data_IF_773669045131
#
_entry.id   IF_773669045131
#
_cell.length_a   1.000
_cell.length_b   1.000
_cell.length_c   1.000
_cell.angle_alpha   90.00
_cell.angle_beta   90.00
_cell.angle_gamma   90.00
#
_symmetry.space_group_name_H-M   'P 1'
#
loop_
_entity.id
_entity.type
_entity.pdbx_description
1 polymer ?
#
# COMPACT_ATOMS: atom_id res chain seq x y z
N UNK A 1 7.14 3.90 79.72
CA UNK A 1 6.64 4.60 77.94
C UNK A 1 7.35 3.34 77.46
N UNK A 2 6.84 2.51 76.24
CA UNK A 2 6.83 1.68 75.84
C UNK A 2 6.50 2.51 74.55
N UNK A 3 7.48 3.48 73.60
CA UNK A 3 7.37 3.63 72.17
C UNK A 3 7.56 2.49 71.51
N UNK A 4 6.38 2.41 70.60
CA UNK A 4 6.30 1.38 69.47
C UNK A 4 7.52 1.61 68.19
N UNK A 5 7.70 1.23 67.15
CA UNK A 5 8.43 1.23 65.92
C UNK A 5 7.76 2.27 65.72
N UNK A 6 8.70 3.26 64.89
CA UNK A 6 8.02 4.19 64.07
C UNK A 6 9.01 4.86 62.70
N UNK A 7 8.82 4.70 61.74
CA UNK A 7 9.00 4.61 60.45
C UNK A 7 8.86 5.77 60.38
N UNK A 8 9.77 7.17 59.68
CA UNK A 8 9.82 8.39 59.51
C UNK A 8 10.52 8.98 58.52
N UNK A 9 10.34 9.06 57.26
CA UNK A 9 11.50 10.02 56.55
C UNK A 9 11.06 11.02 55.80
N UNK A 10 11.94 11.98 56.08
CA UNK A 10 11.44 13.42 55.45
C UNK A 10 11.92 13.85 54.41
N UNK A 11 12.24 14.48 53.18
CA UNK A 11 12.42 15.10 52.14
C UNK A 11 13.04 16.60 52.94
N UNK A 12 14.54 16.61 52.86
CA UNK A 12 15.10 18.07 53.79
C UNK A 12 15.14 19.15 52.20
N UNK A 13 15.96 18.71 51.18
CA UNK A 13 15.86 19.68 50.11
C UNK A 13 15.91 18.75 49.11
N UNK A 14 15.94 19.76 47.70
CA UNK A 14 15.86 19.12 46.39
C UNK A 14 15.90 20.10 45.24
N UNK A 15 17.13 19.76 44.59
CA UNK A 15 17.63 20.55 43.48
C UNK A 15 17.47 19.63 41.86
N UNK A 16 17.32 20.35 41.30
CA UNK A 16 17.19 19.78 39.91
C UNK A 16 17.57 21.25 38.99
N UNK A 17 18.61 20.47 37.95
CA UNK A 17 19.22 21.29 36.93
C UNK A 17 19.33 20.66 35.53
N UNK A 18 19.31 21.03 34.50
CA UNK A 18 19.04 21.10 32.86
C UNK A 18 20.17 21.07 32.37
N UNK A 19 20.85 20.06 32.20
CA UNK A 19 22.27 20.37 31.35
C UNK A 19 21.91 20.77 29.77
N UNK A 20 22.74 21.72 29.13
CA UNK A 20 22.91 21.67 27.52
C UNK A 20 22.02 20.85 26.36
N UNK A 21 22.61 19.19 27.09
CA UNK A 21 21.79 18.21 26.17
C UNK A 21 20.42 17.79 26.68
N UNK A 22 19.43 18.94 27.01
CA UNK A 22 18.41 18.42 27.94
C UNK A 22 18.48 16.87 28.98
N UNK A 23 19.44 17.27 29.32
CA UNK A 23 19.04 16.11 30.68
C UNK A 23 19.24 16.73 32.07
N UNK A 24 17.86 16.23 32.65
CA UNK A 24 17.55 16.52 34.16
C UNK A 24 18.31 16.13 35.31
N UNK A 25 19.38 16.84 35.70
CA UNK A 25 19.97 16.07 36.80
C UNK A 25 19.88 16.25 38.21
N UNK A 26 19.64 15.84 39.34
CA UNK A 26 18.78 15.97 40.56
C UNK A 26 19.70 15.07 41.11
N UNK A 27 19.35 16.06 42.90
CA UNK A 27 19.93 15.59 43.74
C UNK A 27 18.55 15.87 44.88
N UNK A 28 18.37 14.68 45.74
CA UNK A 28 17.11 15.17 46.64
C UNK A 28 17.98 14.08 48.08
N UNK A 29 18.05 15.58 49.21
CA UNK A 29 18.29 14.89 50.63
C UNK A 29 16.94 14.37 51.40
N UNK A 30 17.45 13.67 52.24
CA UNK A 30 16.26 12.88 52.63
C UNK A 30 17.11 12.66 54.65
N UNK A 31 16.63 12.04 55.48
CA UNK A 31 16.64 11.88 56.77
C UNK A 31 16.13 11.52 57.22
N UNK A 32 16.55 10.66 58.02
CA UNK A 32 15.70 9.43 59.19
C UNK A 32 15.24 10.22 60.33
N UNK A 33 13.81 10.37 60.18
CA UNK A 33 13.24 11.27 61.61
C UNK A 33 12.67 10.44 62.67
N UNK A 34 12.48 8.92 61.90
CA UNK A 34 12.25 7.71 63.45
C UNK A 34 13.00 7.58 64.29
N UNK A 35 12.67 6.11 64.82
CA UNK A 35 12.91 5.64 66.05
C UNK A 35 13.62 4.70 66.25
N UNK A 36 13.87 3.85 64.60
CA UNK A 36 14.77 2.93 64.57
C UNK A 36 16.01 2.91 63.36
N UNK A 37 16.52 2.34 63.22
CA UNK A 37 17.58 2.23 62.12
C UNK A 37 16.56 1.34 61.07
N UNK A 38 16.62 2.01 59.95
CA UNK A 38 15.51 1.27 58.58
C UNK A 38 16.50 0.94 57.13
N UNK A 39 15.77 0.45 56.53
CA UNK A 39 16.17 0.46 54.91
C UNK A 39 15.21 1.16 54.17
N UNK A 40 15.64 1.68 52.80
CA UNK A 40 15.17 2.15 51.94
C UNK A 40 15.08 1.30 50.25
N UNK A 41 13.96 1.16 49.97
CA UNK A 41 13.49 0.86 48.60
C UNK A 41 13.39 2.31 48.10
N UNK A 42 14.16 2.74 47.19
CA UNK A 42 13.96 3.85 46.20
C UNK A 42 13.27 3.55 44.91
N UNK A 43 12.42 3.95 44.00
CA UNK A 43 11.79 4.01 42.76
C UNK A 43 11.96 5.38 42.25
N UNK A 44 12.19 5.29 40.79
CA UNK A 44 12.27 6.49 40.21
C UNK A 44 10.69 6.23 39.04
N UNK A 45 10.11 6.89 39.32
CA UNK A 45 8.90 6.94 38.45
C UNK A 45 9.13 8.23 37.36
N UNK A 46 8.11 7.86 36.26
CA UNK A 46 8.38 9.12 34.67
C UNK A 46 6.58 9.07 34.68
N UNK A 47 6.55 10.74 34.31
CA UNK A 47 5.54 10.90 32.97
C UNK A 47 5.39 9.94 31.84
N UNK A 48 6.75 10.35 31.76
CA UNK A 48 7.08 9.89 29.90
C UNK A 48 8.13 8.66 29.95
N UNK A 49 7.89 8.34 28.80
CA UNK A 49 9.03 7.19 28.77
C UNK A 49 10.26 7.92 27.91
N UNK A 50 10.88 8.24 29.03
CA UNK A 50 12.56 8.66 28.84
C UNK A 50 13.59 7.84 29.36
N UNK A 51 14.96 7.71 29.00
CA UNK A 51 16.20 7.56 30.03
C UNK A 51 16.31 7.76 30.98
N UNK A 52 16.04 7.41 31.87
CA UNK A 52 16.32 7.76 33.33
C UNK A 52 16.77 6.99 34.34
N UNK A 53 17.20 6.93 35.50
CA UNK A 53 17.89 6.08 36.20
C UNK A 53 18.55 6.82 37.44
N UNK A 54 19.08 6.42 38.51
CA UNK A 54 19.73 6.57 39.84
C UNK A 54 21.23 6.69 39.58
N UNK A 55 21.97 7.66 40.32
CA UNK A 55 23.29 6.79 40.60
C UNK A 55 23.37 6.56 41.93
N UNK A 56 23.32 5.44 42.20
CA UNK A 56 23.35 4.50 43.56
C UNK A 56 24.47 5.15 44.38
N UNK A 57 24.22 4.86 45.90
CA UNK A 57 25.51 5.31 46.56
C UNK A 57 25.89 4.34 47.02
N UNK A 58 27.38 4.42 47.34
CA UNK A 58 27.95 3.10 47.73
C UNK A 58 27.18 2.04 48.97
N UNK A 59 27.28 0.93 48.66
CA UNK A 59 26.44 -0.07 49.51
C UNK A 59 25.30 -0.29 49.05
N UNK A 60 24.57 0.54 48.18
CA UNK A 60 23.32 0.17 47.37
C UNK A 60 23.26 -1.22 46.14
N UNK A 61 21.76 -2.21 46.86
CA UNK A 61 21.71 -3.17 46.26
C UNK A 61 20.83 -3.00 44.66
N UNK A 62 21.05 -3.00 43.79
CA UNK A 62 20.74 -2.99 42.22
C UNK A 62 20.18 -4.04 41.53
N UNK A 63 18.79 -4.06 40.97
CA UNK A 63 18.40 -5.67 40.11
C UNK A 63 18.79 -5.02 39.41
N UNK A 64 19.76 -6.29 38.91
CA UNK A 64 20.49 -6.37 37.22
C UNK A 64 21.79 -5.77 37.29
N UNK A 65 22.32 -5.37 36.10
CA UNK A 65 23.39 -5.32 35.64
C UNK A 65 23.49 -3.59 34.88
N UNK A 66 22.48 -2.72 35.31
CA UNK A 66 21.90 -1.34 34.58
C UNK A 66 23.03 -0.13 35.11
N UNK A 67 23.45 0.16 35.04
CA UNK A 67 24.65 1.63 34.88
C UNK A 67 23.72 2.82 35.14
N UNK A 68 22.15 2.62 34.93
CA UNK A 68 21.38 3.73 35.52
C UNK A 68 20.03 3.00 36.30
N UNK A 69 20.42 2.12 37.57
CA UNK A 69 18.73 1.58 37.87
C UNK A 69 18.23 2.65 38.38
N UNK A 70 16.72 2.52 37.88
CA UNK A 70 15.19 3.13 38.20
C UNK A 70 14.67 2.47 39.68
N UNK A 71 15.23 1.14 40.39
CA UNK A 71 15.65 0.84 41.67
C UNK A 71 16.50 0.56 42.33
N UNK A 72 16.62 0.54 43.51
CA UNK A 72 17.97 0.23 44.29
C UNK A 72 17.13 -0.11 46.07
N UNK A 73 17.83 -0.74 46.30
CA UNK A 73 17.51 -0.54 47.94
C UNK A 73 19.29 -0.43 48.41
N UNK A 74 18.66 0.54 49.76
CA UNK A 74 19.64 0.69 50.89
C UNK A 74 19.83 0.16 52.16
N UNK A 75 19.99 -0.74 52.80
CA UNK A 75 20.21 -1.42 53.88
C UNK A 75 21.02 -0.06 55.08
N UNK A 76 20.28 -0.38 56.56
CA UNK A 76 21.29 -0.12 57.50
C UNK A 76 21.47 1.79 57.77
N UNK A 77 20.50 2.03 57.16
CA UNK A 77 20.11 4.05 57.66
C UNK A 77 19.97 3.83 59.43
N UNK A 78 21.07 4.69 59.99
CA UNK A 78 21.20 5.25 61.08
C UNK A 78 19.76 6.12 61.11
N UNK A 79 19.47 6.42 62.47
CA UNK A 79 18.26 7.25 63.16
C UNK A 79 19.37 8.65 62.93
N UNK A 80 18.53 9.98 62.55
CA UNK A 80 19.04 10.61 61.86
C UNK A 80 20.02 11.68 61.31
N UNK A 81 20.31 10.04 59.92
CA UNK A 81 21.07 10.47 59.58
C UNK A 81 20.84 11.11 57.98
N UNK A 82 21.24 12.12 57.80
CA UNK A 82 21.24 13.04 56.19
C UNK A 82 21.63 11.69 55.06
N UNK A 83 20.88 11.42 53.65
CA UNK A 83 21.49 10.79 52.53
C UNK A 83 20.79 11.77 51.54
N UNK A 84 21.67 11.43 50.28
CA UNK A 84 21.53 12.21 49.25
C UNK A 84 21.46 11.66 47.92
N UNK A 85 19.71 11.21 47.56
CA UNK A 85 19.87 10.54 46.52
C UNK A 85 20.05 11.68 44.91
N UNK A 86 20.88 10.95 44.06
CA UNK A 86 21.40 11.44 42.85
C UNK A 86 20.92 10.66 41.68
N UNK A 87 20.59 11.52 40.57
CA UNK A 87 19.91 10.85 39.28
C UNK A 87 19.99 11.30 38.19
N UNK A 88 19.31 11.10 37.18
CA UNK A 88 19.25 11.49 35.80
C UNK A 88 18.06 11.25 34.98
N UNK A 89 17.46 12.03 33.87
CA UNK A 89 16.67 11.76 33.14
C UNK A 89 16.84 12.55 31.93
N UNK A 90 16.22 12.25 30.95
CA UNK A 90 16.49 12.74 30.09
C UNK A 90 15.32 13.28 29.58
N UNK A 91 15.43 14.91 29.04
CA UNK A 91 13.77 15.41 28.42
C UNK A 91 13.47 14.84 27.46
N UNK A 92 11.87 14.75 27.13
CA UNK A 92 11.37 14.29 26.06
C UNK A 92 11.58 15.18 25.18
N UNK A 93 12.38 14.72 23.98
CA UNK A 93 12.70 15.49 23.01
C UNK A 93 11.65 15.31 21.65
N UNK A 94 10.79 14.16 21.66
CA UNK A 94 10.01 13.66 20.11
C UNK A 94 8.83 13.92 20.42
N UNK A 95 8.61 14.80 21.11
CA UNK A 95 7.17 15.19 21.43
C UNK A 95 6.75 16.17 20.47
N UNK A 96 5.54 16.31 19.88
CA UNK A 96 4.72 17.20 19.25
C UNK A 96 4.78 19.00 19.68
N UNK A 97 3.89 18.54 21.53
CA UNK A 97 3.43 19.42 22.03
C UNK A 97 4.39 19.93 23.42
N UNK A 98 4.11 21.10 23.56
CA UNK A 98 5.20 21.99 24.84
C UNK A 98 4.58 21.07 26.30
N UNK A 99 5.12 20.46 27.04
CA UNK A 99 4.65 19.65 28.24
C UNK A 99 5.86 20.10 29.45
N UNK A 100 5.34 19.23 30.50
CA UNK A 100 6.06 18.97 31.22
C UNK A 100 6.05 17.69 32.09
N UNK A 101 7.76 17.71 31.93
CA UNK A 101 8.47 15.94 32.58
C UNK A 101 7.84 15.82 34.38
N UNK A 102 7.29 15.01 34.47
CA UNK A 102 7.23 14.48 36.22
C UNK A 102 7.71 13.66 36.58
N UNK A 103 9.18 13.73 36.99
CA UNK A 103 9.83 12.28 37.91
C UNK A 103 9.11 12.76 39.34
N UNK A 104 8.07 11.27 39.73
CA UNK A 104 8.69 10.99 40.74
C UNK A 104 9.27 9.82 41.77
N UNK A 105 9.77 10.56 43.14
CA UNK A 105 11.05 9.78 43.69
C UNK A 105 10.02 9.05 44.74
N UNK A 106 9.45 7.54 44.85
CA UNK A 106 8.82 6.86 45.77
C UNK A 106 9.82 6.24 46.20
N UNK A 107 9.73 6.43 47.93
CA UNK A 107 10.63 5.69 48.76
C UNK A 107 9.72 5.11 49.65
N UNK A 108 10.42 3.96 49.65
CA UNK A 108 9.36 3.10 50.87
C UNK A 108 10.41 2.30 52.10
N UNK A 109 10.07 2.05 52.98
CA UNK A 109 10.67 1.90 54.44
C UNK A 109 10.85 0.07 54.03
N UNK A 110 12.19 -0.50 54.33
CA UNK A 110 11.91 -2.10 54.12
C UNK A 110 11.64 -2.77 55.61
N UNK A 111 11.51 -1.49 56.63
CA UNK A 111 11.06 -2.25 57.73
C UNK A 111 9.00 -2.05 57.51
N UNK A 112 8.29 -1.28 57.39
CA UNK A 112 7.43 -1.22 56.92
C UNK A 112 6.76 -0.36 55.45
N UNK A 113 6.97 -1.73 54.82
CA UNK A 113 7.14 -1.18 52.88
C UNK A 113 5.54 -0.72 53.43
N UNK A 114 4.08 -0.74 53.24
CA UNK A 114 3.47 -0.03 53.74
C UNK A 114 3.03 1.42 53.83
N UNK A 115 4.54 2.41 54.15
CA UNK A 115 4.91 3.30 54.39
C UNK A 115 5.61 4.29 53.11
N UNK A 116 4.81 4.76 52.57
CA UNK A 116 5.56 5.24 51.20
C UNK A 116 5.46 6.99 51.16
N UNK A 117 6.75 7.51 50.78
CA UNK A 117 6.94 8.95 50.93
C UNK A 117 7.35 9.11 49.21
N UNK A 118 6.55 10.52 49.03
CA UNK A 118 7.17 10.56 47.55
C UNK A 118 7.48 11.89 47.41
N UNK A 119 8.45 12.38 46.38
CA UNK A 119 8.80 13.29 46.27
C UNK A 119 8.88 13.61 44.45
N UNK A 120 8.19 14.50 43.97
CA UNK A 120 7.77 15.68 42.46
C UNK A 120 8.90 16.20 42.09
N UNK A 121 9.08 16.12 41.13
CA UNK A 121 10.33 17.33 40.37
C UNK A 121 9.77 17.35 38.71
N UNK A 122 9.26 18.42 38.93
CA UNK A 122 8.39 19.07 37.11
C UNK A 122 9.38 19.97 36.52
N UNK A 123 9.83 19.20 35.32
CA UNK A 123 10.89 20.08 34.26
C UNK A 123 9.89 20.66 33.16
N UNK A 124 9.93 21.85 32.54
CA UNK A 124 9.49 21.56 31.22
C UNK A 124 10.61 21.66 29.89
N UNK A 125 9.74 21.01 28.82
CA UNK A 125 10.22 20.54 27.40
C UNK A 125 9.68 21.19 26.76
N UNK A 126 10.06 21.67 25.52
CA UNK A 126 9.95 21.86 24.18
C UNK A 126 9.90 21.15 23.74
N UNK A 127 8.17 21.08 22.95
CA UNK A 127 7.78 20.13 22.22
C UNK A 127 8.55 20.32 20.42
N UNK A 128 8.79 19.91 19.65
CA UNK A 128 9.11 20.25 18.58
C UNK A 128 8.11 20.39 17.13
N UNK A 129 7.44 21.31 17.24
CA UNK A 129 6.04 21.24 16.89
C UNK A 129 6.63 20.39 15.32
N UNK A 130 5.84 19.43 14.90
CA UNK A 130 5.52 18.75 13.81
C UNK A 130 5.08 19.78 12.72
N UNK A 131 5.76 20.61 12.23
CA UNK A 131 5.52 22.01 11.35
C UNK A 131 6.30 21.19 10.01
N UNK A 132 5.61 20.09 9.55
CA UNK A 132 6.16 20.64 7.90
C UNK A 132 6.18 21.94 7.31
N UNK A 133 7.36 22.38 6.97
CA UNK A 133 7.51 23.96 6.93
C UNK A 133 5.98 24.64 5.89
N UNK A 134 5.51 25.17 7.02
CA UNK A 134 4.41 25.95 6.40
C UNK A 134 5.41 27.01 5.52
N UNK A 135 5.42 26.63 4.34
CA UNK A 135 6.26 27.29 2.88
C UNK A 135 5.55 28.34 2.77
N UNK A 136 5.58 29.61 3.55
CA UNK A 136 5.38 30.33 2.69
C UNK A 136 5.86 31.35 1.66
N UNK A 137 6.36 30.13 0.61
CA UNK A 137 6.86 30.59 -0.53
C UNK A 137 5.40 30.59 -1.56
N UNK A 138 4.89 30.93 -2.04
CA UNK A 138 4.19 30.88 -3.07
C UNK A 138 5.09 29.75 -4.00
N UNK A 139 3.80 29.00 -4.32
CA UNK A 139 4.90 28.23 -5.61
C UNK A 139 6.08 28.97 -6.63
N UNK A 140 7.18 28.82 -6.68
CA UNK A 140 8.15 29.50 -7.38
C UNK A 140 8.20 28.73 -8.71
N UNK A 141 8.35 29.19 -9.74
CA UNK A 141 8.41 29.16 -11.15
C UNK A 141 10.17 28.48 -11.03
N UNK A 142 10.63 28.44 -10.14
CA UNK A 142 11.95 27.75 -10.22
C UNK A 142 11.43 26.32 -9.64
N UNK A 143 10.68 26.10 -8.73
CA UNK A 143 9.78 24.42 -8.32
C UNK A 143 9.46 24.32 -9.13
N UNK A 144 8.63 25.44 -9.92
CA UNK A 144 8.09 24.22 -11.60
C UNK A 144 8.65 23.67 -12.20
N UNK A 145 9.92 24.42 -12.66
CA UNK A 145 10.79 23.75 -13.44
C UNK A 145 11.63 22.52 -12.82
N UNK A 146 11.67 22.13 -11.50
CA UNK A 146 12.52 20.91 -10.60
C UNK A 146 11.29 20.11 -10.95
N UNK A 147 10.21 20.12 -11.21
CA UNK A 147 8.83 19.45 -10.40
C UNK A 147 8.95 18.87 -12.25
N UNK A 148 8.93 19.70 -13.03
CA UNK A 148 8.45 19.36 -15.00
C UNK A 148 9.82 18.49 -14.92
N UNK A 149 11.08 19.04 -14.82
CA UNK A 149 12.46 18.11 -14.75
C UNK A 149 12.14 16.52 -14.57
N UNK A 150 11.91 16.66 -12.90
CA UNK A 150 11.64 15.26 -12.45
C UNK A 150 10.46 14.45 -13.23
N UNK A 151 9.08 14.90 -13.54
CA UNK A 151 8.61 14.61 -14.15
C UNK A 151 9.23 13.86 -15.86
N UNK A 152 9.63 14.52 -16.15
CA UNK A 152 10.46 13.74 -17.60
C UNK A 152 11.61 13.35 -17.33
N UNK A 153 12.17 13.52 -16.22
CA UNK A 153 13.25 12.00 -15.74
C UNK A 153 12.51 11.08 -15.70
N UNK A 154 12.32 11.06 -14.86
CA UNK A 154 10.60 9.63 -14.63
C UNK A 154 10.13 8.96 -15.61
N UNK A 155 9.67 9.92 -16.60
CA UNK A 155 8.63 9.85 -17.57
C UNK A 155 9.59 9.61 -19.29
N UNK A 156 10.89 9.74 -19.14
CA UNK A 156 11.49 10.42 -20.34
C UNK A 156 11.11 9.39 -21.73
N UNK A 157 11.04 7.84 -21.34
CA UNK A 157 10.71 6.93 -22.41
C UNK A 157 9.19 7.18 -23.04
N UNK A 158 8.32 7.79 -22.55
CA UNK A 158 7.11 8.52 -22.73
C UNK A 158 7.10 9.57 -23.36
N UNK A 159 7.96 10.49 -22.80
CA UNK A 159 8.16 11.48 -23.59
C UNK A 159 8.45 11.52 -25.12
N UNK A 160 9.52 10.88 -25.05
CA UNK A 160 10.17 10.32 -26.13
C UNK A 160 9.89 9.62 -27.15
N UNK A 161 8.45 8.82 -26.57
CA UNK A 161 8.07 8.02 -27.55
C UNK A 161 6.73 8.89 -28.19
N UNK A 162 5.98 9.69 -27.31
CA UNK A 162 5.21 10.98 -27.85
C UNK A 162 6.16 11.35 -29.11
N UNK A 163 7.29 12.17 -29.08
CA UNK A 163 8.20 13.03 -29.59
C UNK A 163 8.44 12.25 -31.15
N UNK A 164 8.95 10.83 -30.75
CA UNK A 164 8.92 10.25 -31.77
C UNK A 164 7.57 9.82 -32.75
N UNK A 165 6.39 9.97 -32.02
CA UNK A 165 5.46 9.43 -32.97
C UNK A 165 4.83 10.95 -33.62
N UNK A 166 5.19 12.16 -33.04
CA UNK A 166 4.43 13.15 -33.77
C UNK A 166 5.88 13.57 -35.00
N UNK A 167 7.07 13.27 -34.80
CA UNK A 167 7.69 13.24 -35.86
C UNK A 167 7.62 12.38 -37.76
N UNK A 168 7.17 11.06 -37.13
CA UNK A 168 6.55 10.27 -37.85
C UNK A 168 4.87 10.86 -38.52
N UNK A 169 4.34 11.18 -37.86
CA UNK A 169 3.26 11.95 -38.16
C UNK A 169 3.42 13.00 -39.19
N UNK A 170 4.19 13.66 -38.91
CA UNK A 170 4.59 15.06 -39.64
C UNK A 170 5.18 14.77 -40.98
N UNK A 171 5.93 13.62 -40.76
CA UNK A 171 6.63 13.08 -41.88
C UNK A 171 5.78 12.43 -43.21
N UNK A 172 4.41 11.89 -42.27
CA UNK A 172 4.13 11.21 -42.83
C UNK A 172 2.66 12.28 -43.88
N UNK A 173 2.37 13.11 -42.54
CA UNK A 173 1.50 14.17 -43.55
C UNK A 173 2.25 15.14 -44.56
N UNK A 174 3.32 15.20 -44.80
CA UNK A 174 4.02 16.05 -45.32
C UNK A 174 4.50 15.51 -46.73
N UNK A 175 4.93 14.12 -46.36
CA UNK A 175 5.10 12.88 -47.78
C UNK A 175 3.81 12.92 -48.62
N UNK A 176 2.45 12.68 -47.73
CA UNK A 176 1.08 13.10 -48.31
C UNK A 176 0.87 14.23 -49.11
N UNK A 177 0.86 15.15 -48.89
CA UNK A 177 0.94 16.85 -49.30
C UNK A 177 1.58 16.88 -50.20
N UNK A 178 2.94 16.20 -50.57
CA UNK A 178 3.52 16.23 -51.82
C UNK A 178 3.61 15.00 -52.83
N UNK A 179 3.10 13.88 -52.39
CA UNK A 179 2.12 12.97 -53.28
C UNK A 179 0.56 13.59 -53.76
N UNK A 180 0.13 14.71 -53.15
CA UNK A 180 -0.86 14.75 -53.69
C UNK A 180 -0.56 16.01 -54.68
N UNK A 181 0.38 16.89 -54.45
CA UNK A 181 0.56 18.38 -55.05
C UNK A 181 1.08 17.73 -56.62
N UNK A 182 2.04 16.61 -56.37
CA UNK A 182 2.56 15.98 -57.70
C UNK A 182 1.42 15.17 -58.58
N UNK A 183 0.92 14.50 -57.99
CA UNK A 183 -0.60 13.92 -58.72
C UNK A 183 -1.44 15.00 -59.44
N UNK A 184 -1.40 16.29 -58.48
CA UNK A 184 -2.62 17.73 -59.36
C UNK A 184 -1.20 17.93 -60.61
N UNK A 185 -0.40 17.85 -60.28
CA UNK A 185 0.56 18.65 -61.34
C UNK A 185 0.29 17.35 -62.71
N UNK A 186 0.05 15.79 -62.33
CA UNK A 186 0.36 15.34 -63.49
C UNK A 186 -0.84 14.89 -64.17
N UNK A 187 -2.07 15.32 -62.96
CA UNK A 187 -3.36 15.60 -63.61
C UNK A 187 -3.52 16.67 -64.24
N UNK A 188 -3.09 17.41 -64.29
CA UNK A 188 -2.91 19.01 -64.74
C UNK A 188 -2.02 19.12 -65.77
N UNK A 189 -1.22 17.81 -66.44
CA UNK A 189 -0.29 17.78 -67.46
C UNK A 189 -1.47 16.82 -68.37
N UNK A 190 -2.11 15.99 -67.82
CA UNK A 190 -2.77 14.97 -68.32
C UNK A 190 -4.36 14.43 -68.85
N UNK A 191 -4.81 16.06 -68.04
CA UNK A 191 -6.59 16.40 -68.79
C UNK A 191 -6.08 17.22 -69.80
N UNK A 192 -6.32 16.46 -71.01
CA UNK A 192 -6.51 16.55 -72.25
C UNK A 192 -7.90 16.99 -71.77
N UNK A 193 -8.19 19.09 -72.80
CA UNK A 193 -8.70 19.34 -73.14
C UNK A 193 -10.19 19.01 -72.72
N UNK A 194 -11.25 19.44 -72.09
CA UNK A 194 -12.55 18.60 -71.65
C UNK A 194 -13.04 18.63 -73.34
N UNK A 195 -13.24 17.50 -73.94
CA UNK A 195 -13.75 16.84 -75.41
C UNK A 195 -15.31 17.93 -75.23
N UNK A 196 -15.08 18.94 -76.69
CA UNK A 196 -16.89 19.37 -76.60
C UNK A 196 -17.40 17.98 -77.16
N UNK A 197 -18.40 18.29 -77.57
CA UNK A 197 -19.68 17.89 -78.78
C UNK A 197 -19.42 17.46 -79.59
N UNK A 198 -18.40 18.42 -80.15
CA UNK A 198 -17.90 18.40 -81.76
C UNK A 198 -16.65 17.78 -82.10
N UNK A 199 -15.99 17.78 -80.83
CA UNK A 199 -14.41 16.31 -80.80
C UNK A 199 -15.25 15.06 -80.74
N UNK A 200 -16.35 15.04 -80.36
CA UNK A 200 -16.60 13.46 -80.46
C UNK A 200 -17.25 13.19 -81.37
N UNK A 201 -17.91 14.04 -82.21
CA UNK A 201 -18.61 13.56 -83.74
C UNK A 201 -17.54 13.57 -84.66
N UNK A 202 -16.24 14.30 -84.55
CA UNK A 202 -15.06 13.81 -85.31
C UNK A 202 -14.58 12.85 -85.39
N UNK A 203 -14.66 12.00 -84.12
CA UNK A 203 -13.82 10.70 -83.90
C UNK A 203 -14.30 9.54 -84.43
N UNK A 204 -16.19 9.79 -84.60
CA UNK A 204 -16.67 8.56 -85.17
C UNK A 204 -16.61 8.60 -86.84
N UNK A 205 -15.89 9.70 -87.51
CA UNK A 205 -15.64 10.00 -88.99
C UNK A 205 -14.32 9.43 -89.41
N UNK A 206 -13.56 9.23 -88.56
CA UNK A 206 -12.54 8.67 -88.80
C UNK A 206 -12.27 6.83 -89.36
N UNK A 207 -12.21 6.75 -90.26
CA UNK A 207 -11.90 4.49 -90.28
C UNK A 207 -10.80 4.40 -89.68
N UNK A 208 -11.43 3.44 -88.72
CA UNK A 208 -10.51 2.63 -87.23
C UNK A 208 -9.76 1.55 -88.18
N UNK A 209 -8.27 1.76 -87.77
CA UNK A 209 -7.53 0.37 -88.12
C UNK A 209 -7.31 -0.29 -86.70
N UNK A 210 -7.91 -1.05 -86.50
CA UNK A 210 -7.13 -2.31 -84.76
C UNK A 210 -7.60 -3.52 -85.10
N UNK A 211 -6.49 -4.15 -85.25
CA UNK A 211 -6.07 -5.07 -85.29
C UNK A 211 -6.54 -5.81 -83.76
N UNK A 212 -7.29 -6.82 -83.62
CA UNK A 212 -7.10 -7.06 -81.60
C UNK A 212 -6.29 -8.48 -81.85
N UNK A 213 -5.32 -8.21 -80.74
CA UNK A 213 -4.81 -9.64 -80.25
C UNK A 213 -4.84 -9.46 -79.27
N UNK A 214 -5.62 -10.76 -78.27
CA UNK A 214 -6.16 -11.51 -77.14
C UNK A 214 -4.50 -11.51 -76.37
N UNK A 215 -5.00 -10.67 -75.34
CA UNK A 215 -3.60 -10.54 -74.26
C UNK A 215 -3.74 -12.36 -73.24
N UNK A 216 -2.99 -13.33 -73.85
CA UNK A 216 -2.86 -14.63 -73.01
C UNK A 216 -2.26 -14.72 -71.44
N UNK A 217 -2.97 -14.91 -70.67
CA UNK A 217 -2.35 -15.23 -69.25
C UNK A 217 -1.76 -16.22 -69.30
N UNK A 218 0.23 -15.94 -68.59
CA UNK A 218 0.90 -17.06 -68.22
C UNK A 218 0.64 -18.32 -67.76
N UNK A 219 0.32 -19.83 -68.00
CA UNK A 219 -0.04 -20.83 -67.17
C UNK A 219 1.38 -21.47 -66.94
N UNK A 220 1.19 -21.84 -65.71
CA UNK A 220 2.20 -22.01 -64.78
C UNK A 220 1.78 -23.65 -64.16
N UNK A 221 2.48 -24.47 -64.46
CA UNK A 221 2.03 -25.85 -63.44
C UNK A 221 1.95 -25.62 -62.41
N UNK A 222 1.54 -26.63 -61.23
CA UNK A 222 1.02 -26.92 -60.27
C UNK A 222 2.53 -27.24 -59.38
N UNK A 223 3.43 -27.57 -59.56
CA UNK A 223 4.55 -28.13 -59.01
C UNK A 223 5.80 -27.00 -58.92
N UNK A 224 5.50 -25.56 -60.48
CA UNK A 224 6.02 -24.16 -60.42
C UNK A 224 5.31 -23.39 -59.21
N UNK A 225 3.83 -23.66 -59.36
CA UNK A 225 3.32 -23.03 -57.82
C UNK A 225 3.71 -23.45 -56.61
N UNK A 226 3.29 -24.50 -56.09
CA UNK A 226 3.91 -25.01 -55.02
C UNK A 226 5.73 -24.79 -54.51
N UNK A 227 6.55 -24.88 -55.42
CA UNK A 227 8.10 -24.17 -55.35
C UNK A 227 7.93 -23.07 -54.52
N UNK A 228 7.38 -21.91 -55.67
CA UNK A 228 7.37 -20.68 -55.51
C UNK A 228 6.95 -20.42 -54.18
N UNK A 229 5.87 -20.42 -53.74
CA UNK A 229 4.82 -20.65 -52.57
C UNK A 229 5.51 -21.01 -51.53
N UNK A 230 6.11 -22.44 -51.28
CA UNK A 230 7.26 -22.72 -50.31
C UNK A 230 8.82 -21.68 -50.29
N UNK A 231 9.32 -21.23 -51.35
CA UNK A 231 10.26 -20.53 -51.17
C UNK A 231 10.05 -19.07 -50.56
N UNK A 232 8.78 -18.62 -50.68
CA UNK A 232 8.57 -16.86 -50.31
C UNK A 232 7.92 -17.73 -48.90
N UNK A 233 7.33 -18.43 -47.96
CA UNK A 233 7.00 -18.70 -47.11
C UNK A 233 7.94 -19.19 -45.64
N UNK A 234 7.73 -18.30 -44.60
CA UNK A 234 8.75 -18.94 -43.64
C UNK A 234 8.44 -19.76 -42.88
N UNK A 235 8.76 -21.02 -42.59
CA UNK A 235 8.83 -21.91 -41.74
C UNK A 235 8.11 -21.94 -40.75
N UNK A 236 6.97 -22.43 -40.40
CA UNK A 236 5.72 -22.50 -39.40
C UNK A 236 6.88 -22.74 -38.06
N UNK A 237 7.08 -21.99 -36.92
CA UNK A 237 7.78 -22.03 -35.55
C UNK A 237 7.17 -23.30 -35.28
N UNK A 238 8.06 -24.30 -34.69
CA UNK A 238 7.67 -25.66 -33.47
C UNK A 238 7.25 -25.33 -32.50
N UNK A 239 5.86 -25.65 -32.31
CA UNK A 239 5.07 -25.51 -31.33
C UNK A 239 5.71 -25.79 -29.44
N UNK A 240 5.94 -24.70 -29.07
CA UNK A 240 6.83 -24.20 -27.54
C UNK A 240 6.51 -25.67 -26.00
N UNK A 241 7.81 -25.86 -25.88
CA UNK A 241 7.08 -27.08 -25.06
C UNK A 241 6.64 -26.32 -23.84
N UNK A 242 5.44 -26.87 -23.17
CA UNK A 242 4.98 -26.60 -21.95
C UNK A 242 5.99 -26.50 -20.41
N UNK A 243 6.08 -24.93 -20.14
CA UNK A 243 6.59 -24.25 -19.35
C UNK A 243 6.59 -25.53 -17.99
N UNK A 244 7.77 -25.20 -17.25
CA UNK A 244 7.97 -26.65 -15.50
C UNK A 244 6.51 -26.31 -14.82
N UNK A 245 6.07 -27.54 -14.43
CA UNK A 245 5.27 -27.93 -13.40
C UNK A 245 5.09 -26.69 -12.20
N UNK A 246 6.44 -26.49 -11.28
CA UNK A 246 6.16 -25.56 -10.49
C UNK A 246 5.92 -23.80 -11.20
N UNK A 247 6.46 -23.32 -12.07
CA UNK A 247 6.24 -21.95 -12.76
C UNK A 247 4.54 -22.22 -12.84
N UNK A 248 4.55 -23.04 -13.50
CA UNK A 248 2.52 -23.65 -13.80
C UNK A 248 1.87 -23.08 -12.50
N UNK A 249 2.21 -23.93 -11.02
CA UNK A 249 1.73 -24.40 -10.26
C UNK A 249 1.20 -22.27 -9.69
N UNK A 250 2.90 -22.02 -9.26
CA UNK A 250 2.86 -20.46 -8.74
C UNK A 250 1.93 -19.80 -9.58
N UNK A 251 2.22 -19.56 -10.77
CA UNK A 251 0.76 -19.01 -11.53
C UNK A 251 -0.46 -19.35 -11.18
N UNK A 252 -0.84 -20.61 -11.44
CA UNK A 252 -2.54 -20.33 -10.92
C UNK A 252 -2.75 -20.24 -9.27
N UNK A 253 -1.48 -20.41 -8.26
CA UNK A 253 -1.52 -19.71 -7.00
C UNK A 253 -2.26 -18.39 -7.01
N UNK A 254 -1.38 -17.94 -7.76
CA UNK A 254 -1.28 -16.06 -7.56
C UNK A 254 -2.66 -15.29 -8.22
N UNK A 255 -3.44 -16.40 -9.86
CA UNK A 255 -4.23 -16.26 -10.31
C UNK A 255 -5.71 -16.36 -9.32
N UNK A 256 -5.51 -17.82 -8.70
CA UNK A 256 -6.05 -18.02 -7.86
C UNK A 256 -6.32 -17.18 -6.46
N UNK A 257 -5.44 -16.90 -5.87
CA UNK A 257 -6.08 -15.66 -4.77
C UNK A 257 -6.35 -14.25 -5.24
N UNK A 258 -5.95 -13.77 -6.52
CA UNK A 258 -6.68 -12.66 -7.23
C UNK A 258 -7.94 -12.74 -6.96
N UNK A 259 -8.30 -14.19 -8.33
CA UNK A 259 -10.04 -14.45 -8.37
C UNK A 259 -10.51 -14.36 -6.93
N UNK A 260 -9.79 -15.48 -5.48
CA UNK A 260 -10.76 -15.16 -4.81
C UNK A 260 -11.12 -13.69 -3.74
N UNK A 261 -9.91 -13.19 -3.82
CA UNK A 261 -9.61 -11.28 -3.34
C UNK A 261 -11.15 -10.38 -4.41
N UNK A 262 -10.95 -10.87 -5.20
CA UNK A 262 -12.09 -9.46 -6.25
C UNK A 262 -13.29 -10.73 -5.89
N UNK A 263 -13.37 -11.92 -5.95
CA UNK A 263 -15.19 -12.17 -5.30
C UNK A 263 -15.50 -11.58 -3.83
N UNK A 264 -14.47 -11.95 -2.70
CA UNK A 264 -14.55 -11.28 -1.65
C UNK A 264 -14.86 -9.90 -1.49
N UNK A 265 -13.99 -8.92 -2.55
CA UNK A 265 -14.89 -7.55 -2.39
C UNK A 265 -16.39 -7.16 -3.19
N UNK A 266 -16.23 -8.30 -4.11
CA UNK A 266 -17.47 -8.27 -4.75
C UNK A 266 -18.82 -8.61 -3.87
N UNK A 267 -18.55 -9.61 -2.91
CA UNK A 267 -19.49 -9.76 -1.60
C UNK A 267 -19.99 -8.84 -1.01
N UNK A 268 -18.35 -8.32 -0.22
CA UNK A 268 -18.52 -7.20 0.59
C UNK A 268 -19.13 -5.81 0.44
N UNK A 269 -18.88 -5.83 -0.96
CA UNK A 269 -19.63 -4.84 -1.90
C UNK A 269 -21.18 -4.69 -1.45
N UNK A 270 -21.52 -5.81 -2.26
CA UNK A 270 -22.80 -6.57 -2.02
C UNK A 270 -23.65 -6.55 -0.55
N UNK A 271 -22.85 -6.84 0.36
CA UNK A 271 -24.00 -6.97 1.62
C UNK A 271 -23.75 -5.54 2.24
N UNK A 272 -22.48 -4.81 1.63
CA UNK A 272 -22.59 -3.33 2.31
C UNK A 272 -23.99 -2.46 1.38
N UNK A 273 -23.98 -2.69 -0.14
CA UNK A 273 -25.38 -2.16 -0.49
C UNK A 273 -26.45 -2.57 0.29
N UNK A 274 -26.99 -3.91 0.38
CA UNK A 274 -27.62 -4.34 1.29
C UNK A 274 -27.93 -3.81 2.80
N UNK A 275 -26.93 -3.50 3.70
CA UNK A 275 -27.02 -2.82 4.90
C UNK A 275 -27.59 -0.95 4.55
N UNK A 276 -26.98 -0.65 3.48
CA UNK A 276 -26.93 0.57 3.16
C UNK A 276 -28.23 1.10 2.28
N UNK A 277 -28.69 -0.03 1.55
CA UNK A 277 -29.86 0.76 0.52
C UNK A 277 -30.93 -0.27 0.54
N UNK A 278 -30.90 -1.33 1.58
CA UNK A 278 -31.93 -2.55 1.57
C UNK A 278 -31.58 -3.80 0.65
N UNK A 279 -32.40 -4.85 0.17
CA UNK A 279 -32.04 -5.69 -0.52
C UNK A 279 -32.76 -5.11 -1.69
N UNK A 280 -31.83 -5.40 -3.18
CA UNK A 280 -31.86 -5.01 -4.66
C UNK A 280 -33.45 -5.07 -4.67
N UNK A 281 -34.29 -3.86 -5.25
CA UNK A 281 -35.67 -4.04 -5.29
C UNK A 281 -35.17 -4.42 -7.10
N UNK A 282 -36.85 -5.19 -7.91
CA UNK A 282 -36.44 -5.22 -9.27
C UNK A 282 -36.98 -3.71 -9.59
N UNK A 283 -36.13 -3.21 -10.69
CA UNK A 283 -37.17 -2.16 -11.25
C UNK A 283 -38.40 -1.82 -11.28
N UNK A 284 -39.39 -0.90 -11.36
CA UNK A 284 -40.56 -0.46 -10.95
C UNK A 284 -41.07 -0.92 -12.47
N UNK A 285 -40.65 -0.83 -13.50
CA UNK A 285 -41.06 -2.00 -14.92
C UNK A 285 -41.07 -3.40 -15.15
N UNK A 286 -40.00 -3.91 -13.96
CA UNK A 286 -39.72 -5.33 -14.13
C UNK A 286 -40.73 -5.80 -12.97
N UNK A 287 -41.85 -5.09 -12.28
CA UNK A 287 -42.51 -5.98 -11.09
C UNK A 287 -43.66 -6.67 -11.39
N UNK A 288 -44.29 -6.15 -13.00
CA UNK A 288 -45.10 -6.74 -13.45
C UNK A 288 -44.80 -8.33 -14.40
N UNK A 289 -43.56 -8.12 -14.32
CA UNK A 289 -43.17 -9.56 -15.35
C UNK A 289 -43.15 -10.52 -14.59
N UNK A 290 -43.87 -11.96 -14.92
CA UNK A 290 -43.54 -12.93 -14.62
C UNK A 290 -41.93 -13.65 -14.84
N UNK A 291 -41.51 -14.12 -13.80
CA UNK A 291 -40.14 -14.79 -14.27
C UNK A 291 -40.32 -15.82 -15.35
N UNK A 292 -39.98 -16.04 -16.23
CA UNK A 292 -39.81 -16.86 -17.29
C UNK A 292 -39.07 -17.69 -17.38
N UNK A 293 -39.47 -18.84 -17.12
CA UNK A 293 -39.07 -19.98 -16.73
C UNK A 293 -38.01 -20.23 -18.03
N UNK A 294 -36.82 -20.67 -17.87
CA UNK A 294 -35.60 -20.52 -19.22
C UNK A 294 -36.01 -22.07 -19.60
N UNK A 295 -36.46 -21.83 -21.07
CA UNK A 295 -36.99 -23.36 -22.07
C UNK A 295 -35.37 -23.97 -22.15
N UNK A 296 -34.99 -24.69 -21.33
CA UNK A 296 -33.85 -25.62 -21.64
C UNK A 296 -34.18 -26.59 -23.16
N UNK A 297 -35.49 -26.39 -23.73
CA UNK A 297 -35.10 -27.66 -24.31
C UNK A 297 -34.63 -26.77 -26.20
N UNK A 298 -34.07 -25.99 -26.48
CA UNK A 298 -33.58 -25.69 -27.75
C UNK A 298 -32.65 -25.80 -28.30
N UNK A 299 -31.88 -26.76 -27.38
CA UNK A 299 -30.61 -27.05 -28.05
C UNK A 299 -30.41 -28.48 -27.82
N UNK A 300 -30.80 -29.38 -28.98
CA UNK A 300 -31.13 -31.00 -29.25
C UNK A 300 -29.53 -31.01 -29.02
N UNK A 301 -29.11 -31.76 -27.74
CA UNK A 301 -27.93 -32.20 -27.70
C UNK A 301 -27.27 -33.76 -28.58
N UNK A 302 -26.49 -33.24 -28.98
CA UNK A 302 -25.99 -35.02 -29.82
C UNK A 302 -25.32 -35.45 -29.44
N UNK A 303 -25.17 -36.50 -28.35
CA UNK A 303 -24.29 -37.26 -27.47
C UNK A 303 -23.35 -37.64 -27.88
N UNK A 304 -22.25 -37.50 -27.86
CA UNK A 304 -20.91 -38.18 -29.08
C UNK A 304 -20.25 -39.92 -28.04
N UNK A 305 -20.18 -40.24 -28.98
CA UNK A 305 -20.26 -41.92 -28.74
C UNK A 305 -19.13 -42.42 -28.18
N UNK A 306 -18.18 -41.25 -28.14
CA UNK A 306 -16.42 -42.00 -27.52
C UNK A 306 -16.56 -41.60 -25.84
N UNK A 307 -18.06 -40.93 -25.62
CA UNK A 307 -17.34 -40.54 -23.94
C UNK A 307 -18.34 -41.19 -22.97
N UNK A 308 -17.73 -42.28 -22.58
CA UNK A 308 -18.43 -42.85 -21.61
C UNK A 308 -19.12 -42.11 -20.47
N UNK A 309 -20.34 -42.27 -20.09
CA UNK A 309 -20.78 -41.59 -18.95
C UNK A 309 -20.18 -42.06 -17.70
N UNK A 310 -19.43 -41.34 -16.85
CA UNK A 310 -18.82 -41.82 -15.86
C UNK A 310 -20.16 -41.69 -14.55
N UNK A 311 -20.96 -42.37 -14.30
CA UNK A 311 -22.02 -42.20 -12.95
C UNK A 311 -21.28 -42.14 -11.53
N UNK A 312 -21.28 -40.95 -11.99
CA UNK A 312 -20.54 -40.65 -9.84
C UNK A 312 -21.99 -40.64 -9.61
N UNK A 313 -22.13 -41.58 -8.25
CA UNK A 313 -23.89 -41.76 -7.37
C UNK A 313 -23.71 -40.33 -7.26
N UNK A 314 -24.33 -39.41 -7.36
CA UNK A 314 -24.79 -38.29 -6.49
C UNK A 314 -25.30 -39.04 -5.15
N UNK A 315 -24.52 -38.88 -4.18
CA UNK A 315 -25.19 -39.11 -2.67
C UNK A 315 -25.90 -37.86 -2.37
N UNK A 316 -27.61 -38.59 -2.32
CA UNK A 316 -28.24 -37.47 -1.67
C UNK A 316 -28.47 -37.26 -0.22
N UNK A 317 -27.30 -36.52 0.23
CA UNK A 317 -27.36 -36.21 1.66
C UNK A 317 -29.07 -35.70 2.21
N UNK A 318 -29.41 -36.24 3.05
CA UNK A 318 -30.98 -36.20 3.61
C UNK A 318 -30.66 -34.58 3.90
N UNK A 319 -31.98 -34.02 4.15
CA UNK A 319 -32.55 -32.86 4.91
C UNK A 319 -32.28 -33.11 6.44
N UNK A 320 -31.75 -32.09 7.32
CA UNK A 320 -31.66 -32.51 8.81
C UNK A 320 -33.33 -32.41 9.11
N UNK A 321 -34.09 -33.73 9.98
CA UNK A 321 -35.48 -33.44 10.42
C UNK A 321 -35.39 -32.57 11.24
N UNK A 322 -36.25 -31.50 11.58
CA UNK A 322 -36.40 -30.59 12.58
C UNK A 322 -36.45 -31.93 14.15
N UNK A 323 -35.29 -31.89 14.87
CA UNK A 323 -35.83 -32.31 16.39
C UNK A 323 -35.52 -31.01 16.93
N UNK A 324 -36.68 -31.05 17.85
CA UNK A 324 -36.93 -30.22 19.28
C UNK A 324 -35.66 -30.77 19.86
N UNK A 325 -35.13 -30.13 20.61
CA UNK A 325 -34.21 -30.26 21.79
C UNK A 325 -33.95 -28.87 22.39
N UNK A 326 -34.59 -28.70 23.46
CA UNK A 326 -34.33 -27.70 24.51
C UNK A 326 -32.39 -28.12 24.20
N UNK A 327 -31.14 -26.90 24.15
CA UNK A 327 -30.04 -27.01 24.78
C UNK A 327 -29.81 -25.53 25.52
N UNK A 328 -30.31 -25.54 26.99
CA UNK A 328 -29.23 -24.64 27.91
C UNK A 328 -27.83 -24.21 27.46
N UNK A 329 -27.76 -22.92 26.83
CA UNK A 329 -26.96 -22.29 26.95
C UNK A 329 -25.92 -21.17 28.07
N UNK A 330 -25.40 -22.42 29.17
CA UNK A 330 -24.69 -22.05 30.35
C UNK A 330 -23.55 -21.01 29.74
N UNK A 331 -23.53 -19.73 30.10
CA UNK A 331 -22.30 -18.45 29.87
C UNK A 331 -23.00 -17.55 30.40
#
# INVERSE_FOLDING_TARGET
VIVGPNVAWTFIDGQSEVDSRDVVSFAVQLRNDGNLEDGLIVQLQSSHSTVMGFAPPEGAIIEGDSEQPRVFELGNLPRGANFTLRGSAELPSEQTINGTLVLEIVVRSIFDPETEFVYSIEEQYLGKQWNSAQETNGYSISEFFDDVTLIVKGWWLIVASVAVSAVILNKAVRDRMQRKESEKLLRQMREEPDETQEDWMEKFNKPSKQDNTVIESPAMSQEAFTKAFQSQSKPSAPALEPLPEPVRAAATTVLDHHDMVAQRATMDQIAQEIVSHGPATPHIENANLTPTSSITERTVRHENPDLKPKMEMVETVPLPSKADTDDEFDL
#
